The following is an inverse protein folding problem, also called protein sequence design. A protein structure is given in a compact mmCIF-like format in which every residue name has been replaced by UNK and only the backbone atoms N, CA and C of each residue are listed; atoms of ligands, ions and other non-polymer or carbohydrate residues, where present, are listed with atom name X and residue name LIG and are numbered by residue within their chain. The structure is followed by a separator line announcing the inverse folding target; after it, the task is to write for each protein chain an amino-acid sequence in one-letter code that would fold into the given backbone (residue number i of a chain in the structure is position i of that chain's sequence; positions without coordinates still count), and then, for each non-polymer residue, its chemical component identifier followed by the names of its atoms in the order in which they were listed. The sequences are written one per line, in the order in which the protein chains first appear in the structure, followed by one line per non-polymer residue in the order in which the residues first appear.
data_IF_005052061848
#
_entry.id   IF_005052061848
#
_cell.length_a   1.000
_cell.length_b   1.000
_cell.length_c   1.000
_cell.angle_alpha   90.00
_cell.angle_beta   90.00
_cell.angle_gamma   90.00
#
_symmetry.space_group_name_H-M   'P 1'
#
loop_
_entity.id
_entity.type
_entity.pdbx_description
1 polymer ?
#
# COMPACT_ATOMS: atom_id res chain seq x y z
N UNK A 1 10.02 52.87 -60.80
CA UNK A 1 9.40 52.77 -62.36
C UNK A 1 9.14 51.51 -62.95
N UNK A 2 7.64 51.17 -63.12
CA UNK A 2 7.28 50.32 -64.39
C UNK A 2 7.75 48.46 -63.90
N UNK A 3 6.81 47.90 -64.72
CA UNK A 3 5.39 47.39 -64.85
C UNK A 3 5.30 45.78 -64.90
N UNK A 4 4.18 45.61 -63.93
CA UNK A 4 3.40 44.34 -63.96
C UNK A 4 3.04 44.29 -65.84
N UNK A 5 2.61 43.19 -66.77
CA UNK A 5 2.03 42.10 -65.60
C UNK A 5 1.91 40.45 -66.43
N UNK A 6 1.01 39.71 -66.28
CA UNK A 6 -0.01 38.76 -66.28
C UNK A 6 0.44 37.28 -66.03
N UNK A 7 -0.84 37.03 -65.83
CA UNK A 7 -1.90 36.21 -65.81
C UNK A 7 -1.32 34.80 -66.85
N UNK A 8 -0.85 33.04 -66.56
CA UNK A 8 -1.80 31.95 -67.42
C UNK A 8 -2.68 31.36 -66.53
N UNK A 9 -3.57 30.72 -66.59
CA UNK A 9 -4.55 29.60 -66.23
C UNK A 9 -4.07 28.72 -67.01
N UNK A 10 -3.66 27.47 -66.59
CA UNK A 10 -3.83 25.90 -66.74
C UNK A 10 -4.69 25.04 -65.77
N UNK A 11 -5.63 24.70 -66.01
CA UNK A 11 -6.28 23.22 -65.53
C UNK A 11 -5.37 22.27 -65.30
N UNK A 12 -5.81 21.43 -64.62
CA UNK A 12 -5.42 19.87 -64.64
C UNK A 12 -5.94 18.82 -63.07
N UNK A 13 -6.90 18.52 -63.61
CA UNK A 13 -7.40 17.01 -62.82
C UNK A 13 -6.97 17.08 -61.45
N UNK A 14 -8.07 17.42 -60.57
CA UNK A 14 -8.17 15.84 -59.80
C UNK A 14 -8.40 14.66 -59.59
N UNK A 15 -6.76 13.85 -58.94
CA UNK A 15 -7.09 12.42 -59.07
C UNK A 15 -7.82 12.34 -57.09
N UNK A 16 -8.80 12.07 -56.83
CA UNK A 16 -9.11 11.65 -55.43
C UNK A 16 -8.70 10.28 -55.30
N UNK A 17 -7.47 10.19 -54.41
CA UNK A 17 -7.25 8.97 -53.42
C UNK A 17 -8.55 8.65 -52.36
N UNK A 18 -8.82 7.54 -51.72
CA UNK A 18 -9.72 7.50 -51.04
C UNK A 18 -8.52 7.48 -49.61
N UNK A 19 -8.44 8.81 -48.66
CA UNK A 19 -7.95 8.51 -47.30
C UNK A 19 -8.46 7.55 -46.39
N UNK A 20 -7.88 6.10 -45.91
CA UNK A 20 -8.53 5.28 -45.39
C UNK A 20 -8.47 5.87 -43.94
N UNK A 21 -9.31 6.44 -43.04
CA UNK A 21 -9.70 6.86 -42.01
C UNK A 21 -9.43 5.51 -41.07
N UNK A 22 -8.25 5.58 -40.70
CA UNK A 22 -7.83 4.53 -39.71
C UNK A 22 -8.24 5.44 -38.13
N UNK A 23 -9.26 5.19 -37.57
CA UNK A 23 -9.87 5.58 -36.45
C UNK A 23 -9.52 5.06 -36.04
N UNK A 24 -8.09 4.98 -34.86
CA UNK A 24 -7.36 4.89 -33.79
C UNK A 24 -8.54 4.99 -32.47
N UNK A 25 -9.22 3.45 -32.76
CA UNK A 25 -9.94 3.44 -31.12
C UNK A 25 -9.29 3.96 -30.24
N UNK A 26 -8.74 5.30 -29.81
CA UNK A 26 -8.31 5.43 -28.23
C UNK A 26 -9.22 5.46 -27.27
N UNK A 27 -9.40 4.04 -27.26
CA UNK A 27 -9.95 3.99 -25.24
C UNK A 27 -9.95 5.04 -24.68
N UNK A 28 -10.80 5.78 -24.39
CA UNK A 28 -10.97 6.75 -23.78
C UNK A 28 -11.41 5.90 -22.50
N UNK A 29 -10.36 5.82 -21.13
CA UNK A 29 -10.06 6.00 -20.28
C UNK A 29 -11.52 6.60 -19.53
N UNK A 30 -12.05 5.93 -19.11
CA UNK A 30 -13.49 6.92 -18.98
C UNK A 30 -13.08 7.19 -16.91
N UNK A 31 -12.74 8.24 -17.23
CA UNK A 31 -12.21 9.34 -15.95
C UNK A 31 -13.79 9.21 -14.91
N UNK A 32 -14.05 8.26 -14.09
CA UNK A 32 -15.03 8.44 -13.49
C UNK A 32 -15.36 10.15 -12.75
N UNK A 33 -15.74 10.76 -13.15
CA UNK A 33 -16.00 11.83 -12.13
C UNK A 33 -16.19 11.61 -10.82
N UNK A 34 -14.92 12.32 -9.87
CA UNK A 34 -14.98 11.70 -8.63
C UNK A 34 -16.30 11.93 -7.54
N UNK A 35 -17.31 12.59 -8.59
CA UNK A 35 -18.66 12.39 -7.66
C UNK A 35 -19.67 11.46 -8.34
N UNK A 36 -19.25 10.32 -9.02
CA UNK A 36 -20.51 9.09 -9.42
C UNK A 36 -20.13 7.76 -8.73
N UNK A 37 -19.34 7.69 -8.00
CA UNK A 37 -19.06 6.04 -7.41
C UNK A 37 -19.91 6.16 -6.34
N UNK A 38 -20.33 5.41 -6.16
CA UNK A 38 -21.34 5.10 -5.20
C UNK A 38 -20.30 4.28 -3.91
N UNK A 39 -20.99 4.31 -2.42
CA UNK A 39 -20.96 3.07 -1.57
C UNK A 39 -20.43 1.69 -2.18
N UNK A 40 -20.57 0.83 -1.38
CA UNK A 40 -19.82 -0.44 -1.89
C UNK A 40 -21.44 -0.97 -1.36
N UNK A 41 -22.08 -2.10 -2.14
CA UNK A 41 -23.54 -2.90 -1.94
C UNK A 41 -23.17 -2.90 -0.43
N UNK A 42 -24.74 -3.39 0.13
CA UNK A 42 -24.77 -4.07 1.29
C UNK A 42 -24.21 -5.33 1.37
N UNK A 43 -24.38 -6.08 0.93
CA UNK A 43 -24.45 -7.68 0.61
C UNK A 43 -22.65 -7.63 0.35
N UNK A 44 -21.81 -7.09 0.36
CA UNK A 44 -20.29 -7.48 -0.03
C UNK A 44 -19.56 -6.85 1.31
N UNK A 45 -20.29 -6.45 2.13
CA UNK A 45 -19.84 -5.85 4.05
C UNK A 45 -20.77 -6.54 4.56
N UNK A 46 -20.09 -7.22 5.82
CA UNK A 46 -20.57 -8.10 6.52
C UNK A 46 -21.43 -6.97 7.70
N UNK A 47 -22.86 -7.69 8.15
CA UNK A 47 -24.27 -6.79 8.93
C UNK A 47 -23.13 -5.78 9.80
N UNK A 48 -23.51 -4.42 10.04
CA UNK A 48 -22.61 -3.72 10.95
C UNK A 48 -21.65 -3.08 10.51
N UNK A 49 -20.85 -3.71 9.34
CA UNK A 49 -20.41 -2.18 8.58
C UNK A 49 -20.85 -1.54 7.45
N UNK A 50 -20.60 0.07 7.33
CA UNK A 50 -21.52 0.43 6.31
C UNK A 50 -20.01 1.57 5.57
N UNK A 51 -20.30 1.17 4.30
CA UNK A 51 -19.40 2.23 3.15
C UNK A 51 -20.31 3.66 2.63
N UNK A 52 -19.36 4.60 3.18
CA UNK A 52 -19.81 6.10 2.63
C UNK A 52 -18.43 6.69 2.00
N UNK A 53 -18.52 7.71 1.69
CA UNK A 53 -17.58 8.90 1.54
C UNK A 53 -17.40 10.25 1.99
N UNK A 54 -16.24 10.36 2.45
CA UNK A 54 -15.81 11.96 3.14
C UNK A 54 -15.59 12.83 1.55
N UNK A 55 -15.83 13.63 2.29
CA UNK A 55 -15.40 14.67 0.75
C UNK A 55 -14.74 15.92 1.49
N UNK A 56 -13.69 16.55 0.23
CA UNK A 56 -12.74 17.58 0.98
C UNK A 56 -11.73 17.43 1.92
N UNK A 57 -10.99 16.27 2.03
CA UNK A 57 -10.29 15.95 2.78
C UNK A 57 -8.81 15.53 1.49
N UNK A 58 -8.05 16.53 2.25
CA UNK A 58 -6.90 17.00 1.13
C UNK A 58 -6.78 17.22 -0.06
N UNK A 59 -7.87 17.53 -0.87
CA UNK A 59 -8.31 17.06 -2.15
C UNK A 59 -8.92 15.97 -2.86
N UNK A 60 -9.31 15.12 -2.24
CA UNK A 60 -9.88 13.78 -2.01
C UNK A 60 -11.04 13.47 -1.63
N UNK A 61 -12.04 12.66 -2.34
CA UNK A 61 -13.07 12.50 -1.80
C UNK A 61 -12.69 10.70 -1.59
N UNK A 62 -12.33 10.39 -0.17
CA UNK A 62 -12.01 9.26 0.52
C UNK A 62 -13.65 8.26 0.81
N UNK A 63 -13.36 7.08 0.59
CA UNK A 63 -14.26 5.79 0.33
C UNK A 63 -13.70 5.68 2.33
N UNK A 64 -14.88 5.62 2.47
CA UNK A 64 -14.56 4.86 4.23
C UNK A 64 -15.49 3.64 4.51
N UNK A 65 -15.06 2.57 5.06
CA UNK A 65 -15.75 1.66 5.98
C UNK A 65 -15.72 1.91 7.13
N UNK A 66 -16.85 1.94 8.23
CA UNK A 66 -16.80 2.24 9.58
C UNK A 66 -18.25 1.59 10.31
N UNK A 67 -17.44 0.91 11.12
CA UNK A 67 -18.73 -0.30 12.04
C UNK A 67 -18.45 0.70 13.60
N UNK A 68 -19.38 0.89 14.15
CA UNK A 68 -20.19 1.40 15.71
C UNK A 68 -20.27 2.64 15.56
N UNK A 69 -21.32 3.11 14.54
CA UNK A 69 -21.26 4.14 14.25
C UNK A 69 -22.92 4.76 14.56
N UNK A 70 -23.98 3.73 15.06
CA UNK A 70 -24.54 4.02 15.51
C UNK A 70 -24.77 4.75 16.83
N UNK A 71 -23.78 4.48 17.91
CA UNK A 71 -23.59 4.68 18.92
C UNK A 71 -22.83 5.90 19.06
N UNK A 72 -23.06 7.44 19.14
CA UNK A 72 -21.78 8.56 19.50
C UNK A 72 -21.48 8.59 20.83
N UNK A 73 -20.38 9.28 20.94
CA UNK A 73 -19.22 9.48 21.54
C UNK A 73 -18.29 8.27 21.99
N UNK A 74 -18.06 6.88 21.19
CA UNK A 74 -17.41 6.20 21.37
C UNK A 74 -15.56 6.75 20.74
N UNK A 75 -14.98 6.28 21.34
CA UNK A 75 -13.43 6.68 21.16
C UNK A 75 -13.38 5.75 19.80
N UNK A 76 -12.84 6.78 18.74
CA UNK A 76 -12.71 6.16 17.67
C UNK A 76 -11.18 5.00 17.32
N UNK A 77 -11.10 4.45 16.69
CA UNK A 77 -9.89 3.77 16.07
C UNK A 77 -9.61 4.42 14.05
N UNK A 78 -8.99 4.45 13.72
CA UNK A 78 -8.40 4.67 12.34
C UNK A 78 -7.49 3.18 12.05
N UNK A 79 -7.85 2.84 11.10
CA UNK A 79 -7.32 1.64 10.44
C UNK A 79 -6.78 1.76 8.91
N UNK A 80 -5.75 1.76 8.98
CA UNK A 80 -4.60 1.75 7.32
C UNK A 80 -4.65 0.79 6.83
N UNK A 81 -4.72 0.35 5.64
CA UNK A 81 -4.39 -0.93 4.37
C UNK A 81 -2.89 -0.51 4.23
N UNK A 82 -2.52 -1.48 3.66
CA UNK A 82 -1.43 -1.48 2.67
C UNK A 82 -1.56 -2.28 1.18
N UNK A 83 -0.76 -2.88 0.81
CA UNK A 83 -0.45 -2.71 -1.21
C UNK A 83 -0.75 -4.81 -1.07
N UNK A 84 -1.44 -4.75 -1.95
CA UNK A 84 -2.48 -4.81 -2.77
C UNK A 84 -3.34 -4.69 -1.88
N UNK A 85 -3.54 -3.92 -0.71
CA UNK A 85 -5.25 -4.32 -0.11
C UNK A 85 -6.74 -2.95 -0.34
N UNK A 86 -7.44 -2.95 0.40
CA UNK A 86 -8.50 -2.23 0.36
C UNK A 86 -8.78 -1.53 2.09
N UNK A 87 -9.79 -0.68 2.36
CA UNK A 87 -10.12 -0.68 3.30
C UNK A 87 -11.17 -1.78 3.76
N UNK A 88 -11.70 -2.84 2.60
CA UNK A 88 -12.16 -4.21 2.84
C UNK A 88 -11.32 -5.06 3.33
N UNK A 89 -9.77 -5.15 3.82
CA UNK A 89 -9.07 -5.69 4.23
C UNK A 89 -9.80 -5.82 6.17
N UNK A 90 -10.06 -4.57 6.93
CA UNK A 90 -10.04 -4.89 7.88
C UNK A 90 -11.56 -5.30 8.31
N UNK A 91 -12.19 -5.60 7.29
CA UNK A 91 -13.98 -6.27 7.74
C UNK A 91 -13.96 -7.15 8.70
N UNK A 92 -12.83 -8.05 8.64
CA UNK A 92 -13.25 -9.80 9.60
C UNK A 92 -12.95 -8.81 11.46
N UNK A 93 -11.94 -7.84 11.47
CA UNK A 93 -11.82 -6.95 12.66
C UNK A 93 -12.17 -5.94 13.13
N UNK A 94 -13.21 -5.57 12.26
CA UNK A 94 -13.98 -4.38 12.57
C UNK A 94 -15.17 -4.26 13.80
N UNK A 95 -15.96 -5.42 13.30
CA UNK A 95 -17.19 -5.48 14.15
C UNK A 95 -16.84 -6.22 15.22
N UNK A 96 -15.75 -6.68 15.73
CA UNK A 96 -15.41 -6.62 17.20
C UNK A 96 -15.12 -6.02 17.82
N UNK A 97 -14.17 -5.31 17.11
CA UNK A 97 -13.51 -3.53 17.87
C UNK A 97 -14.83 -2.93 18.00
N UNK A 98 -15.72 -2.99 17.03
CA UNK A 98 -17.03 -1.85 16.99
C UNK A 98 -18.12 -2.65 18.37
N UNK A 99 -17.92 -3.91 18.72
CA UNK A 99 -18.95 -4.51 19.75
C UNK A 99 -18.32 -4.19 21.32
N UNK A 100 -16.88 -3.82 21.34
CA UNK A 100 -16.59 -3.59 22.16
C UNK A 100 -16.18 -2.13 22.67
N UNK A 101 -16.89 -1.17 21.55
CA UNK A 101 -17.52 0.42 22.54
C UNK A 101 -16.52 0.95 20.86
N UNK A 102 -15.73 0.50 20.32
CA UNK A 102 -15.04 1.26 19.39
C UNK A 102 -15.95 1.92 18.12
N UNK A 103 -15.43 3.19 17.48
CA UNK A 103 -16.01 3.78 16.63
C UNK A 103 -14.82 3.46 15.55
N UNK A 104 -15.06 2.47 14.85
CA UNK A 104 -13.98 1.79 13.75
C UNK A 104 -13.67 2.58 12.56
N UNK A 105 -12.92 3.30 12.06
CA UNK A 105 -12.87 3.75 10.68
C UNK A 105 -11.88 3.53 9.72
N UNK A 106 -11.74 2.73 8.66
CA UNK A 106 -10.68 2.36 7.71
C UNK A 106 -11.38 3.15 6.60
N UNK A 107 -10.11 3.76 6.22
CA UNK A 107 -10.82 4.70 4.91
C UNK A 107 -9.52 3.46 3.40
N UNK A 108 -9.91 3.66 2.36
CA UNK A 108 -9.04 3.50 1.28
C UNK A 108 -8.59 4.87 1.20
N UNK A 109 -7.44 4.68 1.54
CA UNK A 109 -5.93 5.51 1.08
C UNK A 109 -5.40 5.82 -0.02
N UNK A 110 -5.14 6.88 0.05
CA UNK A 110 -4.88 7.66 -1.18
C UNK A 110 -4.11 6.71 -2.26
N UNK A 111 -4.62 6.55 -3.69
CA UNK A 111 -4.13 5.42 -4.45
C UNK A 111 -4.87 4.11 -4.73
N UNK A 112 -5.68 4.07 -3.77
CA UNK A 112 -6.50 2.37 -3.70
C UNK A 112 -8.31 3.17 -3.62
N UNK A 113 -8.84 1.66 -4.13
CA UNK A 113 -10.18 1.72 -3.85
C UNK A 113 -11.20 2.56 -4.63
N UNK A 114 -11.92 2.89 -3.89
CA UNK A 114 -12.83 3.89 -4.11
C UNK A 114 -12.88 5.46 -3.96
N UNK A 115 -11.49 5.60 -3.26
CA UNK A 115 -11.02 6.99 -2.75
C UNK A 115 -10.49 7.82 -3.99
N UNK A 116 -10.93 9.08 -4.40
CA UNK A 116 -10.78 9.71 -5.80
C UNK A 116 -10.08 11.02 -5.46
N UNK A 117 -10.02 11.50 -6.46
CA UNK A 117 -8.91 12.85 -6.29
C UNK A 117 -7.26 12.91 -6.53
N UNK A 118 -6.67 11.68 -6.61
CA UNK A 118 -5.84 11.22 -7.46
C UNK A 118 -5.44 10.92 -8.90
N UNK A 119 -4.23 10.80 -9.15
CA UNK A 119 -4.21 9.98 -10.98
C UNK A 119 -3.58 8.45 -10.84
N UNK A 120 -4.19 8.05 -12.30
CA UNK A 120 -3.84 7.04 -12.04
C UNK A 120 -2.47 6.77 -13.42
N UNK A 121 -2.12 8.10 -13.47
CA UNK A 121 -0.89 8.17 -14.97
C UNK A 121 0.31 7.85 -14.18
N UNK A 122 1.16 7.02 -15.30
CA UNK A 122 2.40 7.19 -14.32
C UNK A 122 3.12 7.83 -14.37
N UNK A 123 3.10 9.45 -15.15
CA UNK A 123 3.61 10.49 -15.28
C UNK A 123 3.31 11.03 -14.30
N UNK A 124 2.43 11.21 -13.29
CA UNK A 124 1.51 11.74 -12.54
C UNK A 124 3.03 12.74 -11.53
N UNK A 125 2.74 14.06 -11.11
CA UNK A 125 2.95 14.56 -9.46
C UNK A 125 3.33 13.19 -8.65
N UNK A 126 4.36 12.64 -8.08
CA UNK A 126 4.46 12.10 -7.11
C UNK A 126 4.24 13.01 -5.62
N UNK A 127 4.58 14.41 -5.36
CA UNK A 127 4.73 15.02 -4.33
C UNK A 127 3.18 15.19 -3.60
N UNK A 128 1.84 14.35 -3.86
CA UNK A 128 1.07 14.51 -3.70
C UNK A 128 1.11 12.82 -2.46
N UNK A 129 1.88 11.88 -2.77
CA UNK A 129 2.39 10.57 -2.53
C UNK A 129 2.98 10.53 -1.05
N UNK A 130 3.62 11.67 -0.66
CA UNK A 130 4.68 11.76 0.44
C UNK A 130 3.78 11.71 1.69
N UNK A 131 4.71 10.75 2.77
CA UNK A 131 4.50 10.03 3.75
C UNK A 131 3.59 11.04 4.84
N UNK A 132 4.17 12.53 4.54
CA UNK A 132 3.62 13.51 5.52
C UNK A 132 2.61 14.01 4.93
N UNK A 133 2.23 14.34 3.68
CA UNK A 133 0.92 14.47 2.63
C UNK A 133 -0.33 13.18 2.98
N UNK A 134 -0.22 11.91 3.29
CA UNK A 134 -0.58 10.80 3.40
C UNK A 134 -0.97 11.40 5.09
N UNK A 135 0.03 11.49 6.36
CA UNK A 135 -0.39 11.93 7.42
C UNK A 135 -2.05 13.08 7.63
N UNK A 136 -1.39 14.03 6.60
CA UNK A 136 -2.26 14.77 6.20
C UNK A 136 -3.61 14.36 5.77
N UNK A 137 -4.03 13.42 5.38
CA UNK A 137 -5.75 12.81 4.56
C UNK A 137 -5.67 12.18 5.94
N UNK A 138 -4.67 11.43 6.46
CA UNK A 138 -5.54 11.03 7.70
C UNK A 138 -6.22 11.29 9.10
N UNK A 139 -5.57 12.49 9.26
CA UNK A 139 -6.00 13.76 10.23
C UNK A 139 -7.08 14.75 9.35
N UNK A 140 -7.04 14.63 8.05
CA UNK A 140 -8.48 14.95 7.47
C UNK A 140 -9.71 14.00 7.42
N UNK A 141 -9.21 12.90 7.93
CA UNK A 141 -10.51 11.64 8.06
C UNK A 141 -10.78 12.04 9.47
N UNK A 142 -9.89 11.85 10.38
CA UNK A 142 -10.51 12.45 11.84
C UNK A 142 -11.32 13.11 11.84
N UNK A 143 -11.06 14.48 11.72
CA UNK A 143 -11.41 15.74 11.63
C UNK A 143 -12.63 15.60 11.19
N UNK A 144 -13.07 14.90 10.04
CA UNK A 144 -14.41 14.99 9.15
C UNK A 144 -15.39 13.85 9.88
N UNK A 145 -14.80 13.37 10.95
CA UNK A 145 -15.61 12.48 11.91
C UNK A 145 -16.33 13.24 13.02
N UNK A 146 -15.67 14.62 13.16
CA UNK A 146 -15.62 14.79 14.56
C UNK A 146 -14.95 14.65 15.47
N UNK A 147 -13.29 13.70 15.29
CA UNK A 147 -12.65 13.43 16.64
C UNK A 147 -11.56 14.49 16.57
N UNK A 148 -11.20 14.58 17.69
CA UNK A 148 -9.60 15.52 18.36
C UNK A 148 -8.78 14.67 18.04
N UNK A 149 -8.91 13.51 18.78
CA UNK A 149 -7.76 12.20 18.55
C UNK A 149 -8.65 11.00 18.57
N UNK A 150 -7.96 10.05 18.57
CA UNK A 150 -8.43 8.72 18.41
C UNK A 150 -7.54 7.64 19.40
N UNK A 151 -8.03 6.74 19.71
CA UNK A 151 -7.88 6.21 20.45
C UNK A 151 -6.53 5.15 20.14
N UNK A 152 -6.35 4.71 18.98
CA UNK A 152 -5.30 3.89 18.10
C UNK A 152 -5.49 4.42 16.29
N UNK A 153 -4.18 4.32 16.25
CA UNK A 153 -3.67 3.91 14.46
C UNK A 153 -3.42 2.75 14.17
N UNK A 154 -3.81 2.16 13.39
CA UNK A 154 -3.37 1.04 13.20
C UNK A 154 -2.91 0.32 11.82
N UNK A 155 -1.81 -0.01 11.04
CA UNK A 155 -1.43 0.10 10.18
C UNK A 155 -0.83 -1.39 9.58
N UNK A 156 -1.64 -1.71 8.20
CA UNK A 156 -0.79 -3.00 7.80
C UNK A 156 0.05 -2.40 6.79
N UNK A 157 0.97 -3.54 6.62
CA UNK A 157 2.09 -3.80 5.08
C UNK A 157 2.12 -1.82 4.82
N UNK A 158 2.16 -1.19 3.59
CA UNK A 158 2.56 0.14 3.92
C UNK A 158 1.55 1.02 4.54
N UNK A 159 0.34 0.41 4.89
CA UNK A 159 -0.23 1.34 6.37
C UNK A 159 0.62 1.55 7.68
N UNK A 160 1.64 0.23 7.80
CA UNK A 160 2.20 0.46 9.04
C UNK A 160 3.32 1.56 9.03
N UNK A 161 3.82 1.83 8.35
CA UNK A 161 4.78 3.00 8.37
C UNK A 161 3.92 4.26 8.37
N UNK A 162 2.76 4.33 7.73
CA UNK A 162 1.72 5.02 7.50
C UNK A 162 1.52 5.70 8.99
N UNK A 163 1.05 4.77 9.67
CA UNK A 163 0.68 4.67 11.30
C UNK A 163 1.25 5.41 12.31
N UNK A 164 2.89 4.83 11.86
CA UNK A 164 3.90 5.66 12.44
C UNK A 164 4.35 6.59 12.73
N UNK A 165 4.37 6.93 11.01
CA UNK A 165 4.29 8.69 11.27
C UNK A 165 2.94 9.56 11.82
N UNK A 166 1.83 9.21 11.82
CA UNK A 166 1.06 9.65 12.28
C UNK A 166 0.96 9.68 13.66
N UNK A 167 1.54 8.78 14.61
CA UNK A 167 2.18 8.57 16.29
C UNK A 167 3.17 9.67 15.85
N UNK A 168 4.18 9.72 15.26
CA UNK A 168 5.51 10.46 15.63
C UNK A 168 5.04 12.15 15.10
N UNK A 169 4.20 12.71 14.78
CA UNK A 169 3.84 13.66 13.81
C UNK A 169 2.89 14.21 14.74
N UNK A 170 2.20 13.43 15.21
CA UNK A 170 0.96 14.00 15.83
C UNK A 170 0.06 12.89 17.46
N UNK A 171 1.59 12.70 18.36
CA UNK A 171 1.11 12.57 19.72
C UNK A 171 -0.34 12.78 20.02
N UNK A 172 -0.36 14.10 20.06
CA UNK A 172 -1.61 15.00 20.57
C UNK A 172 -2.97 14.26 20.06
N UNK A 173 -3.24 13.71 18.50
CA UNK A 173 -4.05 12.99 18.02
C UNK A 173 -4.20 11.30 18.00
N UNK A 174 -2.95 10.71 17.37
CA UNK A 174 -2.89 9.66 17.58
C UNK A 174 -2.34 9.04 19.41
N UNK A 175 -3.46 8.69 20.03
CA UNK A 175 -2.87 8.33 21.32
C UNK A 175 -2.02 7.19 21.80
N UNK A 176 -2.39 6.32 20.71
CA UNK A 176 -1.39 4.56 20.02
C UNK A 176 -1.60 4.05 19.16
N UNK A 177 -0.43 3.28 19.01
CA UNK A 177 -0.38 3.18 17.82
C UNK A 177 0.18 1.26 17.19
N UNK A 178 -0.21 0.77 16.35
CA UNK A 178 -0.34 -0.41 15.95
C UNK A 178 0.25 -0.92 14.82
N UNK A 179 1.73 -1.42 14.23
CA UNK A 179 1.95 -1.55 13.26
C UNK A 179 1.81 -2.93 12.99
N UNK A 180 1.56 -3.47 11.58
CA UNK A 180 1.25 -4.48 11.79
C UNK A 180 2.61 -5.07 10.48
N UNK A 181 2.86 -5.99 10.04
CA UNK A 181 3.89 -6.97 8.83
C UNK A 181 4.89 -5.93 8.69
N UNK A 182 5.01 -5.05 8.34
CA UNK A 182 5.85 -4.00 8.25
C UNK A 182 6.43 -3.15 9.45
N UNK A 183 8.18 -3.80 10.00
CA UNK A 183 8.26 -2.48 10.62
C UNK A 183 8.88 -1.28 10.85
N UNK A 184 8.58 -0.35 11.74
CA UNK A 184 8.63 1.20 11.35
C UNK A 184 10.30 0.91 11.84
N UNK A 185 11.70 1.16 11.08
CA UNK A 185 13.14 1.42 11.52
C UNK A 185 12.98 2.60 12.42
N UNK A 186 11.85 4.14 12.77
CA UNK A 186 11.89 5.34 13.15
C UNK A 186 12.30 5.80 12.12
N UNK A 187 12.43 7.30 12.44
CA UNK A 187 12.75 8.55 12.04
C UNK A 187 14.25 8.46 11.09
N UNK A 188 14.47 9.56 10.65
CA UNK A 188 16.03 9.35 10.12
C UNK A 188 16.75 10.05 11.72
N UNK A 189 18.42 9.50 11.31
CA UNK A 189 18.83 10.04 12.12
C UNK A 189 19.38 11.26 12.27
N UNK A 190 20.31 11.77 13.47
CA UNK A 190 20.78 13.21 13.88
C UNK A 190 22.79 12.71 14.01
N UNK A 191 23.50 13.88 13.67
CA UNK A 191 23.32 15.06 12.64
C UNK A 191 22.92 14.05 11.44
N UNK A 192 22.67 15.49 10.68
CA UNK A 192 21.93 14.77 8.69
C UNK A 192 23.04 16.32 7.84
N UNK A 193 23.95 15.98 6.91
CA UNK A 193 24.10 17.44 6.14
C UNK A 193 25.03 18.00 6.70
N UNK A 194 25.66 17.49 7.60
CA UNK A 194 26.83 18.64 8.05
C UNK A 194 28.41 18.34 7.58
N UNK A 195 29.21 19.49 7.60
CA UNK A 195 30.66 18.77 7.76
C UNK A 195 31.19 17.28 7.86
N UNK A 196 30.88 17.04 8.93
CA UNK A 196 31.45 15.93 9.25
C UNK A 196 30.78 14.18 9.01
N UNK A 197 29.42 14.46 8.61
CA UNK A 197 28.38 13.89 7.81
C UNK A 197 28.09 14.02 6.65
N UNK A 198 29.14 14.04 5.78
CA UNK A 198 28.58 14.43 3.99
C UNK A 198 27.69 13.59 3.73
N UNK A 199 26.54 14.27 2.69
CA UNK A 199 25.59 13.81 2.32
C UNK A 199 26.16 12.27 1.93
N UNK A 200 24.34 11.56 2.07
CA UNK A 200 24.95 10.28 1.68
C UNK A 200 24.80 9.68 0.51
N UNK A 201 25.04 10.76 -0.73
CA UNK A 201 24.68 11.33 -1.75
C UNK A 201 26.68 10.86 -2.24
N UNK A 202 27.37 10.84 -1.09
CA UNK A 202 28.77 10.62 -1.65
C UNK A 202 28.47 8.92 -1.84
N UNK A 203 27.72 8.68 -3.53
CA UNK A 203 28.20 7.86 -3.94
C UNK A 203 28.89 6.12 -3.30
N UNK A 204 28.76 5.37 -2.87
CA UNK A 204 29.20 4.11 -2.96
C UNK A 204 29.37 3.99 -4.10
N UNK A 205 30.65 4.30 -4.77
CA UNK A 205 31.20 3.85 -6.41
C UNK A 205 30.95 2.69 -6.35
N UNK A 206 30.90 1.93 -5.83
CA UNK A 206 30.34 0.26 -6.05
C UNK A 206 29.38 -0.12 -6.92
N UNK A 207 29.01 -1.25 -7.00
CA UNK A 207 27.68 -1.80 -7.30
C UNK A 207 26.42 -1.79 -6.54
N UNK A 208 25.30 -1.60 -6.39
CA UNK A 208 24.51 -0.99 -5.30
C UNK A 208 23.75 -2.68 -5.62
N UNK A 209 23.33 -3.00 -4.51
CA UNK A 209 22.80 -4.43 -4.10
C UNK A 209 21.83 -4.76 -4.61
N UNK A 210 21.29 -3.80 -5.79
CA UNK A 210 20.19 -3.87 -7.35
C UNK A 210 21.14 -4.73 -8.40
N UNK A 211 22.13 -3.87 -8.07
CA UNK A 211 23.26 -4.78 -9.39
C UNK A 211 23.87 -6.09 -9.11
N UNK A 212 23.85 -5.89 -7.87
CA UNK A 212 24.29 -7.46 -6.94
C UNK A 212 23.35 -9.08 -7.09
N UNK A 213 22.31 -7.95 -7.02
CA UNK A 213 21.18 -9.18 -6.72
C UNK A 213 21.00 -9.64 -8.45
N UNK A 214 20.93 -8.76 -9.63
CA UNK A 214 21.07 -8.77 -10.71
C UNK A 214 22.50 -9.93 -11.37
N UNK A 215 23.58 -9.57 -10.31
CA UNK A 215 24.67 -10.54 -11.05
C UNK A 215 24.81 -11.98 -10.28
N UNK A 216 23.99 -12.38 -9.83
CA UNK A 216 23.84 -13.53 -9.07
C UNK A 216 23.31 -14.89 -10.08
N UNK A 217 23.88 -15.70 -10.27
CA UNK A 217 23.70 -16.98 -10.67
C UNK A 217 22.81 -17.36 -11.31
N UNK A 218 21.71 -17.13 -10.40
CA UNK A 218 20.21 -16.36 -10.73
C UNK A 218 20.08 -15.26 -10.94
N UNK A 219 20.11 -14.77 -11.56
CA UNK A 219 19.50 -13.43 -11.44
C UNK A 219 18.14 -12.70 -11.16
N UNK A 220 18.60 -11.97 -10.24
CA UNK A 220 17.24 -11.83 -9.27
C UNK A 220 16.93 -10.06 -9.44
N UNK A 221 15.70 -9.49 -9.00
CA UNK A 221 15.39 -8.18 -8.90
C UNK A 221 14.67 -7.91 -7.39
N UNK A 222 14.78 -7.09 -6.67
CA UNK A 222 14.04 -7.06 -5.78
C UNK A 222 12.08 -6.14 -6.15
N UNK A 223 11.47 -6.44 -5.77
CA UNK A 223 10.10 -6.22 -6.20
C UNK A 223 9.94 -4.78 -6.44
N UNK A 224 10.19 -4.32 -5.05
CA UNK A 224 10.26 -2.83 -5.07
C UNK A 224 10.45 -1.63 -6.46
N UNK A 225 12.22 -2.23 -6.86
CA UNK A 225 12.74 -1.65 -7.75
C UNK A 225 11.73 -1.89 -9.02
N UNK A 226 11.09 -2.90 -8.60
CA UNK A 226 10.11 -4.08 -10.33
C UNK A 226 8.73 -2.71 -10.27
N UNK A 227 7.97 -2.62 -8.82
CA UNK A 227 6.77 -1.36 -8.89
C UNK A 227 7.10 -0.35 -9.43
N UNK A 228 8.45 0.18 -9.72
CA UNK A 228 8.48 1.39 -9.91
C UNK A 228 9.14 1.62 -11.28
N UNK A 229 8.60 0.17 -12.45
CA UNK A 229 8.65 0.83 -13.36
C UNK A 229 7.25 0.67 -14.25
N UNK A 230 7.52 1.46 -15.41
CA UNK A 230 6.03 1.38 -16.34
C UNK A 230 5.30 0.25 -16.34
N UNK A 231 5.85 -0.95 -16.76
CA UNK A 231 5.75 -2.01 -16.86
C UNK A 231 5.20 -2.64 -15.84
N UNK A 232 5.20 -2.01 -14.56
CA UNK A 232 4.55 -3.10 -13.20
C UNK A 232 2.99 -2.76 -13.47
N UNK A 233 2.31 -1.76 -13.20
CA UNK A 233 0.61 -1.88 -13.95
C UNK A 233 0.48 -2.34 -14.51
N UNK A 234 0.73 -2.67 -15.81
CA UNK A 234 0.30 -3.19 -17.18
C UNK A 234 -0.05 -4.62 -16.89
N UNK A 235 1.53 -5.23 -16.00
CA UNK A 235 1.67 -6.73 -16.02
C UNK A 235 1.10 -6.99 -15.34
N UNK A 236 0.19 -6.25 -13.70
CA UNK A 236 0.07 -7.12 -12.91
C UNK A 236 -2.09 -6.58 -13.15
N UNK A 237 -2.44 -5.46 -14.27
CA UNK A 237 -3.54 -5.44 -14.24
C UNK A 237 -4.06 -6.18 -15.44
N UNK A 238 -2.99 -6.20 -16.34
CA UNK A 238 -3.71 -7.60 -17.53
C UNK A 238 -2.84 -8.53 -17.05
N UNK A 239 -2.50 -8.89 -16.40
CA UNK A 239 -2.23 -10.57 -16.28
C UNK A 239 -2.91 -11.81 -16.81
N UNK A 240 -1.94 -12.36 -17.49
CA UNK A 240 -2.15 -13.69 -18.45
C UNK A 240 -3.48 -14.41 -17.83
N UNK A 241 -3.11 -14.65 -16.35
CA UNK A 241 -4.27 -15.41 -15.94
C UNK A 241 -5.17 -14.84 -15.30
N UNK A 242 -5.24 -13.71 -15.50
CA UNK A 242 -6.52 -12.70 -15.33
C UNK A 242 -6.61 -12.26 -13.85
N UNK A 243 -7.06 -10.79 -13.75
CA UNK A 243 -6.90 -10.50 -12.37
C UNK A 243 -7.32 -11.12 -10.96
N UNK A 244 -8.73 -11.93 -11.25
CA UNK A 244 -8.85 -12.60 -10.01
C UNK A 244 -7.78 -13.92 -9.79
N UNK A 245 -7.55 -14.57 -10.72
CA UNK A 245 -6.06 -15.87 -10.70
C UNK A 245 -4.95 -14.86 -9.81
N UNK A 246 -4.96 -13.65 -10.63
CA UNK A 246 -3.19 -13.15 -10.13
C UNK A 246 -3.62 -12.73 -8.75
N UNK A 247 -4.60 -12.23 -8.15
CA UNK A 247 -4.97 -11.69 -6.88
C UNK A 247 -4.78 -13.07 -6.20
N UNK A 248 -5.57 -13.63 -6.34
CA UNK A 248 -5.57 -14.81 -5.29
C UNK A 248 -3.97 -15.76 -5.53
N UNK A 249 -3.57 -15.94 -6.38
CA UNK A 249 -1.97 -16.42 -6.38
C UNK A 249 -0.95 -15.32 -5.80
N UNK A 250 -1.15 -14.43 -5.72
CA UNK A 250 -0.41 -12.90 -5.09
C UNK A 250 -0.95 -13.10 -3.22
N UNK A 251 -1.87 -13.40 -2.95
CA UNK A 251 -2.37 -13.43 -1.73
C UNK A 251 -2.11 -14.71 -0.88
N UNK A 252 -2.21 -16.29 -2.09
CA UNK A 252 -2.28 -17.52 -1.73
C UNK A 252 -0.49 -17.27 -1.17
N UNK A 253 0.16 -16.64 -1.89
CA UNK A 253 1.84 -16.89 -1.66
C UNK A 253 2.33 -15.90 -0.69
N UNK A 254 1.36 -14.92 -0.47
CA UNK A 254 2.12 -14.17 0.55
C UNK A 254 1.85 -15.13 2.30
N UNK A 255 0.43 -15.38 2.36
CA UNK A 255 0.03 -16.48 3.08
C UNK A 255 0.83 -17.33 4.02
N UNK A 256 -0.14 -18.30 5.17
CA UNK A 256 0.63 -19.22 5.86
C UNK A 256 0.53 -20.33 4.94
N UNK A 257 -1.06 -20.49 4.05
CA UNK A 257 -1.46 -21.42 3.03
C UNK A 257 -0.32 -22.07 2.49
N UNK A 258 1.08 -21.18 2.27
CA UNK A 258 1.62 -21.66 1.17
C UNK A 258 3.10 -22.62 2.06
N UNK A 259 3.10 -23.18 2.04
CA UNK A 259 4.28 -23.95 3.29
C UNK A 259 5.88 -23.18 3.19
N UNK A 260 6.16 -22.75 1.98
CA UNK A 260 7.40 -21.43 1.53
C UNK A 260 7.61 -20.49 2.63
N UNK A 261 6.46 -20.49 3.31
CA UNK A 261 6.60 -19.31 4.38
C UNK A 261 7.55 -19.79 5.63
N UNK A 262 8.66 -19.91 5.29
CA UNK A 262 9.05 -19.79 6.78
C UNK A 262 10.66 -18.74 6.73
N UNK A 263 9.80 -17.42 7.60
CA UNK A 263 10.42 -16.58 7.64
C UNK A 263 11.72 -16.18 8.66
N UNK A 264 12.89 -15.73 8.71
CA UNK A 264 13.93 -15.85 9.87
C UNK A 264 14.76 -14.59 9.20
N UNK A 265 15.37 -14.24 10.87
CA UNK A 265 16.52 -12.88 10.03
C UNK A 265 17.74 -13.21 9.48
N UNK A 266 17.52 -12.29 8.28
CA UNK A 266 18.25 -11.87 7.43
C UNK A 266 19.74 -11.72 8.20
N UNK A 267 20.90 -12.21 7.98
CA UNK A 267 22.51 -11.81 8.10
C UNK A 267 22.62 -10.38 7.95
N UNK A 268 22.08 -10.06 6.95
CA UNK A 268 22.92 -8.41 6.24
C UNK A 268 21.84 -8.17 5.39
N UNK A 269 22.35 -6.80 4.68
CA UNK A 269 21.52 -6.59 3.70
C UNK A 269 22.55 -6.12 2.27
N UNK A 270 22.85 -7.86 1.72
CA UNK A 270 23.86 -7.95 0.88
C UNK A 270 22.82 -9.18 -0.15
N UNK A 271 22.91 -9.04 -1.11
CA UNK A 271 22.59 -9.81 -2.39
C UNK A 271 22.42 -11.10 -1.83
N UNK A 272 23.16 -12.11 -1.78
CA UNK A 272 22.83 -13.46 -1.48
C UNK A 272 22.25 -13.80 0.20
N UNK A 273 21.96 -12.76 0.87
CA UNK A 273 21.08 -12.93 2.00
C UNK A 273 19.49 -12.47 1.25
N UNK A 274 19.44 -11.12 0.66
CA UNK A 274 18.47 -10.60 -0.03
C UNK A 274 17.34 -12.17 -0.71
N UNK A 275 18.61 -12.67 -1.55
CA UNK A 275 17.97 -14.10 -2.78
C UNK A 275 17.78 -15.19 -1.59
N UNK A 276 17.49 -15.21 -0.48
CA UNK A 276 16.91 -16.50 0.39
C UNK A 276 15.38 -16.20 0.38
N UNK A 277 14.76 -15.12 0.28
CA UNK A 277 13.48 -14.51 0.80
C UNK A 277 12.81 -14.95 -0.98
N UNK A 278 11.30 -15.32 -0.66
CA UNK A 278 10.66 -16.13 -1.56
C UNK A 278 10.94 -14.78 -2.95
N UNK A 279 10.08 -15.31 -3.83
CA UNK A 279 10.22 -14.60 -5.20
C UNK A 279 9.01 -13.47 -5.22
N UNK A 280 8.19 -13.56 -4.52
CA UNK A 280 7.43 -12.48 -4.41
C UNK A 280 8.30 -11.08 -3.43
N UNK A 281 8.86 -11.18 -3.09
CA UNK A 281 10.23 -9.65 -2.76
C UNK A 281 11.60 -9.48 -3.20
N UNK A 282 12.16 -11.32 -3.88
CA UNK A 282 13.41 -11.18 -4.91
C UNK A 282 12.97 -11.72 -6.14
N UNK A 283 12.21 -11.61 -6.89
CA UNK A 283 12.05 -11.61 -8.43
C UNK A 283 13.12 -12.26 -9.32
N UNK A 284 13.12 -13.12 -10.37
CA UNK A 284 13.75 -13.31 -11.08
C UNK A 284 13.35 -11.92 -11.96
N UNK A 285 14.86 -11.93 -12.72
CA UNK A 285 14.90 -10.57 -13.31
C UNK A 285 14.32 -10.86 -14.52
N UNK A 286 13.76 -12.06 -14.95
CA UNK A 286 13.40 -11.81 -16.52
C UNK A 286 11.92 -12.01 -16.43
N UNK A 287 11.02 -12.08 -15.24
CA UNK A 287 9.48 -12.02 -14.63
C UNK A 287 9.49 -10.69 -14.68
N UNK A 288 7.84 -10.48 -14.75
CA UNK A 288 6.88 -9.71 -14.04
C UNK A 288 6.61 -9.88 -12.89
N UNK A 289 5.67 -9.33 -11.94
CA UNK A 289 5.14 -10.06 -10.68
C UNK A 289 3.72 -10.90 -11.36
N UNK A 290 3.11 -10.81 -12.36
CA UNK A 290 1.71 -11.54 -12.86
C UNK A 290 2.57 -12.94 -13.48
N UNK A 291 3.65 -13.24 -14.11
CA UNK A 291 4.33 -14.52 -13.86
C UNK A 291 4.88 -14.75 -12.79
N UNK A 292 5.56 -13.77 -11.82
CA UNK A 292 6.50 -14.87 -10.37
C UNK A 292 5.19 -15.30 -9.43
N UNK A 293 3.88 -14.94 -9.50
CA UNK A 293 2.82 -15.38 -8.79
C UNK A 293 2.10 -16.43 -9.64
N UNK A 294 2.03 -16.79 -11.16
CA UNK A 294 1.83 -17.74 -11.56
C UNK A 294 1.69 -19.27 -11.07
N UNK A 295 3.49 -19.27 -10.91
CA UNK A 295 4.08 -20.58 -10.64
C UNK A 295 3.94 -20.98 -9.08
N UNK A 296 2.76 -20.17 -8.33
CA UNK A 296 2.63 -20.06 -7.04
C UNK A 296 1.31 -20.21 -6.90
N UNK A 297 0.50 -20.42 -7.86
CA UNK A 297 -0.80 -20.19 -7.74
C UNK A 297 -1.74 -21.79 -6.57
N UNK A 298 -2.22 -21.47 -5.76
CA UNK A 298 -3.02 -22.80 -5.18
C UNK A 298 -3.85 -23.64 -6.27
N UNK A 299 -3.77 -24.83 -6.07
CA UNK A 299 -4.67 -25.92 -6.12
C UNK A 299 -6.01 -25.98 -6.19
N UNK A 300 -6.97 -26.14 -6.36
CA UNK A 300 -8.60 -26.49 -6.53
C UNK A 300 -8.37 -26.54 -5.58
N UNK A 301 -8.45 -27.66 -4.61
CA UNK A 301 -8.06 -28.08 -3.33
C UNK A 301 -7.88 -27.46 -2.43
N UNK A 302 -6.90 -26.25 -2.24
CA UNK A 302 -6.64 -25.53 -1.23
C UNK A 302 -7.54 -23.99 -1.72
N UNK A 303 -7.83 -23.80 -2.65
CA UNK A 303 -8.93 -22.55 -3.13
C UNK A 303 -9.79 -22.81 -2.15
N UNK A 304 -10.53 -24.65 -2.34
CA UNK A 304 -12.36 -24.83 -1.49
C UNK A 304 -11.60 -24.49 0.10
N UNK A 305 -10.81 -24.80 0.49
CA UNK A 305 -10.24 -25.26 1.80
C UNK A 305 -9.97 -23.60 1.99
N UNK A 306 -9.83 -22.74 1.61
CA UNK A 306 -9.66 -21.45 2.57
C UNK A 306 -11.00 -20.94 2.65
N UNK A 307 -10.85 -20.46 3.79
CA UNK A 307 -11.59 -19.95 4.60
C UNK A 307 -11.77 -18.35 4.97
N UNK A 308 -10.10 -17.93 5.02
CA UNK A 308 -10.08 -16.23 5.43
C UNK A 308 -10.16 -15.46 3.86
N UNK A 309 -10.03 -16.05 2.70
CA UNK A 309 -10.93 -15.44 1.63
C UNK A 309 -11.23 -15.94 0.27
N UNK A 310 -12.60 -16.43 0.64
CA UNK A 310 -13.15 -17.07 -0.12
C UNK A 310 -13.79 -16.22 -1.76
N UNK A 311 -14.11 -16.84 -2.46
CA UNK A 311 -14.29 -16.63 -3.93
C UNK A 311 -15.07 -15.51 -3.82
N UNK A 312 -16.30 -15.09 -3.11
CA UNK A 312 -17.16 -14.18 -2.76
C UNK A 312 -16.09 -12.91 -2.21
N UNK A 313 -15.76 -12.75 -1.64
CA UNK A 313 -14.40 -11.55 -0.60
C UNK A 313 -13.51 -11.35 -1.56
N UNK A 314 -12.63 -12.28 -2.51
CA UNK A 314 -11.83 -12.14 -3.42
C UNK A 314 -12.62 -11.59 -4.39
N UNK A 315 -13.05 -11.42 -5.15
CA UNK A 315 -14.42 -10.53 -6.46
C UNK A 315 -14.38 -9.29 -5.67
N UNK A 316 -14.50 -8.90 -4.58
CA UNK A 316 -14.22 -7.08 -4.02
C UNK A 316 -12.98 -6.73 -4.51
N UNK A 317 -11.85 -7.30 -4.25
CA UNK A 317 -10.59 -6.14 -4.27
C UNK A 317 -10.31 -6.84 -6.12
N UNK A 318 -10.75 -7.86 -7.34
CA UNK A 318 -10.77 -8.19 -8.30
C UNK A 318 -11.58 -7.00 -9.13
N UNK A 319 -13.00 -7.20 -8.57
CA UNK A 319 -13.29 -5.71 -9.14
C UNK A 319 -12.77 -4.18 -9.07
N UNK A 320 -12.63 -3.90 -7.89
CA UNK A 320 -11.94 -2.40 -7.28
C UNK A 320 -10.83 -2.44 -8.15
N UNK A 321 -9.82 -3.65 -8.25
CA UNK A 321 -8.42 -3.62 -9.16
C UNK A 321 -9.09 -3.61 -10.48
N UNK A 322 -9.41 -4.28 -10.70
CA UNK A 322 -9.97 -3.94 -12.21
C UNK A 322 -10.28 -2.81 -12.66
N UNK A 323 -10.68 -1.93 -12.30
CA UNK A 323 -11.74 -0.66 -12.44
C UNK A 323 -10.67 0.21 -12.42
N UNK A 324 -9.19 0.12 -11.23
CA UNK A 324 -8.45 1.33 -10.65
C UNK A 324 -7.03 0.63 -11.25
N UNK A 325 -6.79 -0.30 -11.77
CA UNK A 325 -5.25 -1.14 -11.74
C UNK A 325 -4.26 -0.79 -10.22
N UNK A 326 -3.57 -1.15 -10.47
CA UNK A 326 -2.57 -0.73 -9.22
C UNK A 326 -2.03 0.59 -9.60
N UNK A 327 -1.91 1.41 -10.59
CA UNK A 327 -1.22 2.50 -10.36
C UNK A 327 -0.93 3.37 -9.23
N UNK A 328 -2.03 3.69 -8.73
CA UNK A 328 -2.51 4.59 -7.08
C UNK A 328 -1.01 3.90 -6.40
N UNK A 329 -0.87 2.66 -5.60
CA UNK A 329 -0.45 2.08 -4.81
C UNK A 329 0.92 1.70 -5.21
N UNK A 330 1.53 1.71 -6.67
CA UNK A 330 2.62 2.02 -7.05
C UNK A 330 3.48 3.11 -7.16
N UNK A 331 2.30 4.28 -7.40
CA UNK A 331 2.84 5.63 -6.99
C UNK A 331 3.33 5.59 -5.67
N UNK A 332 3.20 5.21 -4.52
CA UNK A 332 3.66 4.92 -3.11
C UNK A 332 4.96 4.58 -3.42
N UNK A 333 5.21 3.51 -3.91
CA UNK A 333 6.44 2.28 -4.03
C UNK A 333 7.50 4.17 -5.05
N UNK A 334 7.08 4.42 -5.98
CA UNK A 334 7.48 4.94 -6.67
C UNK A 334 8.48 6.01 -6.25
N UNK A 335 7.47 6.98 -4.87
CA UNK A 335 7.42 8.36 -4.04
C UNK A 335 8.46 7.40 -3.25
N UNK A 336 8.29 7.10 -2.21
CA UNK A 336 9.54 6.70 -1.68
C UNK A 336 11.02 6.05 -2.29
N UNK A 337 11.14 5.91 -3.45
CA UNK A 337 12.60 6.10 -4.21
C UNK A 337 13.28 7.41 -4.64
N UNK A 338 12.15 8.06 -5.03
CA UNK A 338 12.46 9.11 -5.35
C UNK A 338 13.53 10.55 -4.70
N UNK A 339 13.25 10.31 -3.55
CA UNK A 339 13.93 11.36 -2.21
C UNK A 339 12.83 12.66 -2.33
N UNK A 340 11.80 12.42 -2.58
CA UNK A 340 10.62 13.61 -3.23
C UNK A 340 10.41 13.70 -1.43
N UNK A 341 10.59 14.45 -0.23
CA UNK A 341 9.58 14.43 0.96
C UNK A 341 10.71 13.99 2.13
N UNK A 342 11.94 13.96 1.96
CA UNK A 342 13.24 13.31 2.55
C UNK A 342 12.95 14.44 3.79
N UNK A 343 13.35 15.98 2.86
CA UNK A 343 13.53 16.89 3.63
C UNK A 343 12.50 17.19 4.93
N UNK A 344 11.39 16.81 4.59
CA UNK A 344 10.18 17.26 5.37
C UNK A 344 10.56 16.18 6.82
N UNK A 345 10.64 14.49 5.91
CA UNK A 345 10.86 13.56 7.29
C UNK A 345 12.16 14.14 8.38
N UNK A 346 13.24 14.88 7.47
CA UNK A 346 14.47 15.60 8.56
C UNK A 346 13.66 16.14 9.66
N UNK A 347 12.87 16.73 9.49
CA UNK A 347 12.34 17.82 10.20
C UNK A 347 12.13 17.20 12.15
N UNK A 348 12.19 16.04 11.56
CA UNK A 348 11.42 14.87 12.83
C UNK A 348 12.91 13.90 13.10
N UNK A 349 14.11 14.15 12.98
CA UNK A 349 15.03 13.22 12.62
C UNK A 349 15.70 13.19 14.42
N UNK A 350 16.00 11.89 14.76
CA UNK A 350 15.74 11.58 15.97
C UNK A 350 14.82 11.54 17.09
N UNK A 351 13.34 11.74 16.26
CA UNK A 351 11.87 11.54 17.04
C UNK A 351 12.01 9.96 17.14
N UNK A 352 11.63 9.74 18.39
CA UNK A 352 10.76 8.46 18.68
C UNK A 352 9.11 8.25 18.86
N UNK A 353 8.88 7.47 19.14
CA UNK A 353 7.10 6.98 18.62
C UNK A 353 6.99 6.53 20.41
N UNK A 354 6.65 7.40 21.28
CA UNK A 354 6.46 7.68 22.56
C UNK A 354 5.00 7.55 23.44
N UNK A 355 4.10 6.60 22.44
CA UNK A 355 2.54 6.24 22.99
C UNK A 355 2.88 5.15 22.98
N UNK A 356 1.91 4.09 23.86
CA UNK A 356 1.82 2.76 23.51
C UNK A 356 2.07 2.44 22.16
N UNK A 357 2.38 1.38 21.90
CA UNK A 357 3.36 0.54 21.20
C UNK A 357 2.96 -0.67 20.91
N UNK A 358 2.66 -1.06 19.70
CA UNK A 358 2.56 -2.74 19.48
C UNK A 358 2.81 -2.92 18.58
N UNK A 359 3.54 -4.24 17.66
CA UNK A 359 3.92 -4.82 16.90
C UNK A 359 2.77 -6.63 16.70
N UNK A 360 2.25 -6.22 15.21
CA UNK A 360 1.57 -7.67 14.91
C UNK A 360 1.99 -8.08 13.73
N UNK A 361 2.27 -9.36 13.89
CA UNK A 361 2.63 -9.94 12.00
C UNK A 361 2.53 -11.10 12.00
N UNK A 362 1.99 -12.29 10.88
CA UNK A 362 2.22 -13.73 10.73
C UNK A 362 3.09 -14.22 11.62
N UNK A 363 3.51 -15.33 11.64
CA UNK A 363 4.26 -15.88 12.03
C UNK A 363 5.02 -16.60 10.81
N UNK A 364 4.47 -16.29 9.92
CA UNK A 364 5.08 -17.17 7.90
C UNK A 364 5.11 -16.41 7.27
N UNK A 365 5.08 -14.55 8.20
CA UNK A 365 5.48 -13.09 7.30
C UNK A 365 6.76 -13.13 6.94
N UNK A 366 7.32 -13.43 5.88
CA UNK A 366 8.56 -12.16 5.86
C UNK A 366 8.59 -10.93 5.37
N UNK A 367 7.72 -9.98 5.75
CA UNK A 367 7.52 -8.52 5.74
C UNK A 367 7.87 -8.21 7.09
N UNK A 368 8.19 -9.33 8.29
CA UNK A 368 8.78 -8.68 9.31
C UNK A 368 10.34 -8.78 9.45
N UNK A 369 11.12 -9.53 8.41
CA UNK A 369 11.95 -9.66 8.20
C UNK A 369 12.77 -9.00 7.11
N UNK A 370 12.53 -8.41 5.89
CA UNK A 370 12.66 -7.86 4.31
C UNK A 370 13.69 -7.14 4.96
N UNK A 371 13.87 -6.31 5.85
CA UNK A 371 14.97 -5.31 6.44
C UNK A 371 15.88 -6.03 7.16
N UNK A 372 16.72 -5.86 7.08
CA UNK A 372 17.47 -6.49 7.86
C UNK A 372 17.51 -5.23 9.42
N UNK A 373 17.38 -5.57 10.59
CA UNK A 373 17.66 -5.14 11.31
C UNK A 373 16.13 -3.93 11.88
N UNK A 374 15.40 -3.49 11.18
CA UNK A 374 14.50 -2.91 11.41
C UNK A 374 13.37 -3.68 12.05
N UNK A 375 13.30 -4.65 12.12
CA UNK A 375 12.83 -5.08 13.53
C UNK A 375 13.13 -4.59 14.65
N UNK A 376 14.46 -4.79 15.09
CA UNK A 376 15.10 -4.75 16.44
C UNK A 376 15.27 -3.42 16.41
N UNK A 377 15.22 -2.41 15.49
CA UNK A 377 15.22 -1.04 15.90
C UNK A 377 14.02 -0.56 16.18
N UNK A 378 13.00 -1.00 15.50
CA UNK A 378 11.52 -0.68 16.20
C UNK A 378 11.18 -0.72 17.69
N UNK A 379 11.93 -2.08 17.89
CA UNK A 379 11.41 -2.74 19.69
C UNK A 379 12.62 -1.45 20.30
N UNK A 380 13.74 -1.43 19.79
CA UNK A 380 15.02 -0.65 20.70
C UNK A 380 15.03 0.58 21.01
N UNK A 381 14.56 1.29 19.67
CA UNK A 381 15.04 2.69 19.35
C UNK A 381 14.25 3.65 18.80
N UNK A 382 13.03 3.07 18.08
CA UNK A 382 12.35 3.72 17.24
C UNK A 382 11.01 3.89 18.04
N UNK A 383 10.58 2.57 19.17
CA UNK A 383 9.54 2.99 19.90
C UNK A 383 9.87 2.79 21.39
N UNK A 384 9.45 3.78 22.24
CA UNK A 384 10.31 4.01 23.50
C UNK A 384 9.13 3.36 24.41
N UNK A 385 8.10 3.18 24.02
CA UNK A 385 6.29 2.53 25.30
C UNK A 385 6.31 1.61 24.46
N UNK A 386 7.02 0.27 23.65
CA UNK A 386 6.46 -0.93 23.25
C UNK A 386 6.52 -1.80 24.16
N UNK A 387 4.91 -2.26 24.09
CA UNK A 387 3.93 -2.65 25.19
C UNK A 387 4.23 -4.45 24.42
N UNK A 388 3.96 -4.64 23.18
CA UNK A 388 3.97 -5.92 22.83
C UNK A 388 4.08 -6.45 21.60
N UNK A 389 4.34 -7.46 21.37
CA UNK A 389 5.26 -7.87 19.41
C UNK A 389 4.54 -9.45 19.76
N UNK A 390 3.98 -9.76 18.87
CA UNK A 390 3.28 -10.97 18.86
C UNK A 390 3.28 -10.88 17.04
N UNK A 391 4.08 -12.38 16.82
CA UNK A 391 4.06 -13.07 15.73
C UNK A 391 3.05 -13.96 15.59
N UNK A 392 2.40 -14.06 15.16
CA UNK A 392 0.34 -14.73 15.13
C UNK A 392 0.79 -16.03 14.45
N UNK A 393 0.47 -17.48 14.80
CA UNK A 393 0.53 -19.28 14.40
C UNK A 393 -0.23 -18.84 13.34
N UNK A 394 -0.04 -19.76 12.77
CA UNK A 394 -1.32 -19.98 11.36
C UNK A 394 -1.11 -18.92 10.44
N UNK A 395 -0.75 -18.11 10.00
CA UNK A 395 -0.94 -16.64 9.68
C UNK A 395 0.37 -16.30 8.81
N UNK A 396 0.20 -16.05 7.50
CA UNK A 396 1.83 -15.21 7.08
C UNK A 396 1.14 -13.24 6.81
N UNK A 397 1.62 -13.23 5.86
CA UNK A 397 1.46 -11.42 5.58
C UNK A 397 0.07 -10.87 5.79
N UNK A 398 -1.10 -11.20 5.57
CA UNK A 398 -2.59 -10.86 5.79
C UNK A 398 -3.35 -11.61 7.47
N UNK A 399 -2.79 -11.25 8.20
CA UNK A 399 -2.57 -11.75 9.80
C UNK A 399 -3.99 -11.03 10.07
N UNK A 400 -4.55 -10.27 9.55
CA UNK A 400 -5.79 -9.63 10.17
C UNK A 400 -7.40 -9.81 9.29
N UNK A 401 -6.61 -10.79 8.52
CA UNK A 401 -7.59 -11.79 7.74
C UNK A 401 -7.74 -13.72 7.48
N UNK A 402 -6.13 -13.84 7.85
CA UNK A 402 -5.67 -15.42 8.16
C UNK A 402 -6.44 -15.83 9.46
N UNK A 403 -5.93 -14.38 10.08
CA UNK A 403 -6.43 -14.85 11.63
C UNK A 403 -6.55 -13.95 12.52
N UNK A 404 -8.21 -13.72 12.18
CA UNK A 404 -8.76 -12.43 12.42
C UNK A 404 -9.40 -12.11 13.55
N UNK A 405 -9.59 -13.22 14.33
CA UNK A 405 -9.86 -13.65 15.65
C UNK A 405 -9.04 -12.76 16.68
N UNK A 406 -7.75 -13.91 16.27
CA UNK A 406 -6.55 -13.20 17.30
C UNK A 406 -6.27 -12.27 17.41
N UNK A 407 -6.12 -11.61 16.00
CA UNK A 407 -5.83 -10.14 15.89
C UNK A 407 -6.36 -9.11 16.33
N UNK A 408 -7.72 -9.44 16.05
CA UNK A 408 -8.97 -8.70 17.14
C UNK A 408 -8.82 -8.99 18.75
N UNK A 409 -8.50 -9.82 19.02
CA UNK A 409 -8.44 -10.30 20.63
C UNK A 409 -7.18 -9.27 21.01
N UNK A 410 -5.80 -9.53 20.39
CA UNK A 410 -4.64 -8.83 20.96
C UNK A 410 -4.82 -7.14 20.21
N UNK A 411 -5.31 -6.61 19.59
CA UNK A 411 -6.28 -5.42 19.11
C UNK A 411 -6.82 -4.73 20.68
N UNK A 412 -7.91 -5.29 20.79
CA UNK A 412 -8.43 -4.90 22.14
C UNK A 412 -7.92 -5.08 23.54
N UNK A 413 -6.80 -6.32 23.58
CA UNK A 413 -5.77 -6.41 24.77
C UNK A 413 -5.04 -5.26 25.13
N UNK A 414 -4.56 -4.54 24.08
CA UNK A 414 -3.38 -3.59 23.97
C UNK A 414 -4.57 -2.47 24.28
N UNK A 415 -5.98 -2.48 23.35
CA UNK A 415 -6.20 -1.03 23.40
C UNK A 415 -7.08 -0.91 25.00
N UNK A 416 -7.28 -1.91 25.97
CA UNK A 416 -7.52 -1.83 27.01
C UNK A 416 -6.08 -0.79 28.00
N UNK A 417 -4.78 -1.54 27.71
CA UNK A 417 -3.73 -0.97 28.24
C UNK A 417 -3.30 0.32 27.85
N UNK A 418 -4.03 0.97 27.11
CA UNK A 418 -3.36 1.95 26.43
C UNK A 418 -4.48 3.02 26.41
N UNK A 419 -5.76 3.04 27.18
CA UNK A 419 -6.37 3.79 27.55
C UNK A 419 -6.05 4.78 28.69
#
# INVERSE_FOLDING_TARGET
MKKIPRRFFLLGLSVAAPASLIASKVMAQASTAPEQLAPYPSDWLPAGIRSRFVNNVNGLRIHVLEAGYETSGRPALLLLHGFPELAYSWRKVMIPLAEAGYHVIAPDVRGYGRTTGWSADYNTDLTPFRSLNKVRDALGVVAAFGYRSVAGVIGHDAGSPLAAWCAVTRPDIFRSVVMMSAPFSGTPTLPFDTADDPPSDSADSGPSIYDDLAALPRPRKHYQLYYRTPEANENMWHASQGISDFIRGYYHFKSADWEGNKPYRLAARIATEWAKMPEYYIMNLDQGMAETVADFMPTAAEIAANTWLPDHELRVYAEEYNRTSFQGGLNGYRMGASGIGRAEQELYAGKTIDQPSMFISGASDWGTYQNPGSFERMQEQACTDMRAVHLVPGAGHWVQQEQSETTARLLLEFLAGAA
#
